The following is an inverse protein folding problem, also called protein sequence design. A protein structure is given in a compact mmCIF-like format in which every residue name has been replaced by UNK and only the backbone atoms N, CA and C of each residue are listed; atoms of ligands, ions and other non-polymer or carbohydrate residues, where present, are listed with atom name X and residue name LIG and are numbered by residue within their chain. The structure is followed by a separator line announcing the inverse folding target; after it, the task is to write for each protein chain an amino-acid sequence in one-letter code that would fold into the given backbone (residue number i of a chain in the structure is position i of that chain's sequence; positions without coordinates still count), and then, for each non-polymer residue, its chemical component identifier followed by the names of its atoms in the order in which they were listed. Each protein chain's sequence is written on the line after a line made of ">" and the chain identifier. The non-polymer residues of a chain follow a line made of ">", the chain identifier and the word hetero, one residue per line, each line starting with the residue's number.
data_IF_949060874807
#
_entry.id   IF_949060874807
#
_cell.length_a   1.000
_cell.length_b   1.000
_cell.length_c   1.000
_cell.angle_alpha   90.00
_cell.angle_beta   90.00
_cell.angle_gamma   90.00
#
_symmetry.space_group_name_H-M   'P 1'
#
loop_
_entity.id
_entity.type
_entity.pdbx_description
1 polymer ?
#
# COMPACT_ATOMS: atom_id res chain seq x y z
N UNK A 1 -53.52 8.00 -68.31
CA UNK A 1 -52.25 8.25 -68.15
C UNK A 1 -52.08 8.85 -66.92
N UNK A 2 -51.29 8.65 -65.63
CA UNK A 2 -50.19 7.67 -65.69
C UNK A 2 -50.02 6.62 -64.07
N UNK A 3 -50.23 5.74 -63.65
CA UNK A 3 -49.24 4.33 -63.63
C UNK A 3 -48.39 4.75 -62.44
N UNK A 4 -48.40 3.91 -60.86
CA UNK A 4 -47.22 3.34 -60.52
C UNK A 4 -46.15 3.97 -59.47
N UNK A 5 -46.40 3.80 -58.55
CA UNK A 5 -45.54 2.94 -57.00
C UNK A 5 -43.96 2.60 -57.39
N UNK A 6 -43.36 3.54 -55.97
CA UNK A 6 -42.59 2.56 -55.92
C UNK A 6 -41.37 3.06 -54.77
N UNK A 7 -41.07 2.59 -53.67
CA UNK A 7 -39.90 1.87 -53.14
C UNK A 7 -39.42 3.47 -52.25
N UNK A 8 -38.85 4.07 -50.80
CA UNK A 8 -38.45 3.05 -49.99
C UNK A 8 -37.11 3.63 -49.18
N UNK A 9 -36.72 4.08 -48.13
CA UNK A 9 -36.16 4.47 -47.66
C UNK A 9 -36.42 5.14 -46.21
N UNK A 10 -36.18 3.80 -45.14
CA UNK A 10 -35.98 4.03 -43.93
C UNK A 10 -34.38 4.98 -43.83
N UNK A 11 -34.69 6.37 -43.82
CA UNK A 11 -33.23 6.82 -42.73
C UNK A 11 -33.48 7.05 -41.49
N UNK A 12 -32.79 5.61 -40.78
CA UNK A 12 -32.98 5.51 -39.02
C UNK A 12 -32.27 7.11 -38.94
N UNK A 13 -32.70 7.84 -38.52
CA UNK A 13 -32.33 8.64 -37.23
C UNK A 13 -30.80 8.37 -37.03
N UNK A 14 -29.42 9.37 -36.58
CA UNK A 14 -28.82 9.29 -36.00
C UNK A 14 -29.02 9.31 -34.72
N UNK A 15 -28.74 7.94 -33.97
CA UNK A 15 -28.71 8.49 -32.02
C UNK A 15 -28.10 10.44 -31.74
N UNK A 16 -28.62 10.70 -30.82
CA UNK A 16 -27.98 12.09 -30.04
C UNK A 16 -26.44 11.27 -29.80
N UNK A 17 -25.59 12.14 -30.26
CA UNK A 17 -24.24 12.69 -29.92
C UNK A 17 -24.49 12.46 -28.66
N UNK A 18 -24.12 11.68 -27.59
CA UNK A 18 -23.81 11.41 -26.09
C UNK A 18 -23.30 13.12 -25.51
N UNK A 19 -24.09 13.39 -24.73
CA UNK A 19 -23.52 15.11 -23.91
C UNK A 19 -21.98 15.04 -23.68
N UNK A 20 -21.11 15.62 -24.42
CA UNK A 20 -19.42 15.92 -24.21
C UNK A 20 -19.69 16.51 -22.90
N UNK A 21 -18.82 15.63 -21.67
CA UNK A 21 -19.02 16.08 -20.59
C UNK A 21 -18.11 17.14 -20.86
N UNK A 22 -18.53 18.77 -19.42
CA UNK A 22 -17.56 19.46 -19.79
C UNK A 22 -16.14 19.39 -19.01
N UNK A 23 -15.30 19.84 -20.00
CA UNK A 23 -13.90 20.02 -19.30
C UNK A 23 -13.50 20.53 -18.09
N UNK A 24 -14.19 21.07 -17.36
CA UNK A 24 -14.44 21.53 -15.92
C UNK A 24 -14.76 20.60 -15.15
N UNK A 25 -15.58 19.33 -15.19
CA UNK A 25 -16.36 18.37 -14.67
C UNK A 25 -14.88 17.10 -15.25
N UNK A 26 -14.72 17.16 -16.49
CA UNK A 26 -13.54 15.80 -17.09
C UNK A 26 -12.54 16.10 -15.80
N UNK A 27 -12.11 17.42 -16.06
CA UNK A 27 -10.95 17.93 -14.76
C UNK A 27 -11.22 17.52 -13.23
N UNK A 28 -12.26 17.81 -12.84
CA UNK A 28 -13.04 17.39 -11.44
C UNK A 28 -13.15 16.03 -11.02
N UNK A 29 -13.56 14.97 -12.22
CA UNK A 29 -13.49 13.35 -12.06
C UNK A 29 -12.19 13.28 -12.32
N UNK A 30 -11.31 13.69 -13.29
CA UNK A 30 -9.69 13.38 -13.16
C UNK A 30 -9.03 13.58 -11.56
N UNK A 31 -9.46 14.75 -10.80
CA UNK A 31 -8.75 14.97 -9.52
C UNK A 31 -9.20 14.01 -8.62
N UNK A 32 -10.80 14.10 -8.67
CA UNK A 32 -11.32 13.46 -7.78
C UNK A 32 -10.92 11.75 -8.07
N UNK A 33 -11.03 10.59 -9.11
CA UNK A 33 -10.29 10.14 -9.49
C UNK A 33 -8.82 9.99 -9.07
N UNK A 34 -7.85 10.72 -9.20
CA UNK A 34 -6.75 11.12 -9.02
C UNK A 34 -6.78 11.02 -6.77
N UNK A 35 -7.42 11.97 -6.63
CA UNK A 35 -7.67 11.67 -4.92
C UNK A 35 -8.03 10.42 -4.36
N UNK A 36 -9.30 9.52 -4.96
CA UNK A 36 -9.56 8.39 -4.88
C UNK A 36 -8.20 7.07 -5.00
N UNK A 37 -7.62 7.23 -5.75
CA UNK A 37 -6.51 6.20 -5.99
C UNK A 37 -5.59 7.38 -5.02
N UNK A 38 -5.38 7.78 -4.35
CA UNK A 38 -4.50 8.11 -3.35
C UNK A 38 -5.24 7.77 -2.18
N UNK A 39 -6.38 6.50 -1.87
CA UNK A 39 -6.18 6.57 -0.89
C UNK A 39 -6.31 4.96 -0.34
N UNK A 40 -5.64 4.34 -1.56
CA UNK A 40 -5.28 2.64 -1.70
C UNK A 40 -3.52 2.28 -1.55
N UNK A 41 -3.54 1.48 -0.91
CA UNK A 41 -1.99 1.45 -0.97
C UNK A 41 -1.57 0.51 -2.62
N UNK A 42 -0.55 1.54 -2.81
CA UNK A 42 0.34 1.43 -4.23
C UNK A 42 1.47 0.39 -4.53
N UNK A 43 2.33 0.58 -3.43
CA UNK A 43 3.75 -0.28 -3.11
C UNK A 43 3.76 -0.71 -2.05
N UNK A 44 4.08 -2.00 -2.15
CA UNK A 44 4.31 -3.11 -1.16
C UNK A 44 5.87 -3.76 -1.02
N UNK A 45 6.84 -3.44 -0.48
CA UNK A 45 7.89 -3.37 0.19
C UNK A 45 8.03 -4.97 0.85
N UNK A 46 8.29 -5.98 -0.07
CA UNK A 46 8.88 -7.17 0.81
C UNK A 46 9.74 -7.68 1.31
N UNK A 47 11.21 -6.60 0.94
CA UNK A 47 12.37 -6.15 1.91
C UNK A 47 12.35 -6.34 2.89
N UNK A 48 13.33 -6.97 3.55
CA UNK A 48 13.89 -6.74 5.22
C UNK A 48 14.25 -6.23 5.02
N UNK A 49 14.31 -5.54 6.67
CA UNK A 49 15.36 -4.85 6.88
C UNK A 49 16.55 -4.63 6.50
N UNK A 50 17.37 -3.12 6.66
CA UNK A 50 18.76 -3.45 6.48
C UNK A 50 19.50 -3.75 4.86
N UNK A 51 17.88 -4.21 3.91
CA UNK A 51 18.21 -4.26 2.31
C UNK A 51 18.18 -3.12 1.42
N UNK A 52 17.82 -1.99 2.60
CA UNK A 52 18.07 -0.39 1.85
C UNK A 52 16.38 0.27 2.12
N UNK A 53 15.07 -0.68 3.11
CA UNK A 53 14.52 -0.07 2.89
C UNK A 53 14.19 1.83 3.37
N UNK A 54 15.18 2.20 3.91
CA UNK A 54 15.07 3.38 3.74
C UNK A 54 15.40 4.29 2.84
N UNK A 55 16.28 4.19 1.83
CA UNK A 55 16.50 4.49 0.41
C UNK A 55 15.04 4.53 -0.39
N UNK A 56 14.95 3.04 -0.09
CA UNK A 56 13.24 2.80 -1.31
C UNK A 56 12.48 3.63 -0.44
N UNK A 57 12.09 3.86 0.92
CA UNK A 57 10.98 4.84 1.21
C UNK A 57 11.35 6.20 0.72
N UNK A 58 12.22 7.31 1.13
CA UNK A 58 12.63 7.81 0.71
C UNK A 58 12.21 8.40 -0.63
N UNK A 59 12.92 7.20 -1.80
CA UNK A 59 12.76 7.34 -2.85
C UNK A 59 10.98 7.45 -3.32
N UNK A 60 10.14 6.34 -2.84
CA UNK A 60 8.76 6.32 -3.19
C UNK A 60 8.08 7.91 -2.74
N UNK A 61 8.58 8.30 -1.27
CA UNK A 61 8.00 9.27 -1.18
C UNK A 61 8.28 10.90 -2.12
N UNK A 62 9.58 10.74 -2.29
CA UNK A 62 9.99 11.35 -3.61
C UNK A 62 9.13 11.64 -4.78
N UNK A 63 9.05 9.78 -5.13
CA UNK A 63 7.98 9.76 -6.06
C UNK A 63 7.22 10.34 -6.40
N UNK A 64 6.61 10.31 -5.05
CA UNK A 64 4.72 10.89 -4.84
C UNK A 64 3.79 10.08 -4.58
N UNK A 65 4.31 8.70 -3.61
CA UNK A 65 3.52 7.58 -3.43
C UNK A 65 2.86 7.44 -2.40
N UNK A 66 2.81 8.96 -1.74
CA UNK A 66 2.43 9.32 -0.32
C UNK A 66 3.11 8.99 0.71
N UNK A 67 2.91 8.68 1.98
CA UNK A 67 3.61 8.15 2.95
C UNK A 67 3.73 7.27 3.38
N UNK A 68 4.34 6.64 4.34
CA UNK A 68 4.39 5.23 5.25
C UNK A 68 4.92 5.66 6.78
N UNK A 69 4.92 4.49 7.09
CA UNK A 69 5.26 4.32 8.48
C UNK A 69 6.72 5.23 9.22
N UNK A 70 7.57 4.55 8.24
CA UNK A 70 9.05 5.34 8.21
C UNK A 70 9.62 6.66 8.15
N UNK A 71 8.35 7.14 7.44
CA UNK A 71 8.26 9.07 7.66
C UNK A 71 7.19 9.75 8.77
N UNK A 72 7.36 9.29 9.91
CA UNK A 72 6.56 9.61 11.03
C UNK A 72 5.28 10.33 10.77
N UNK A 73 4.24 9.63 10.83
CA UNK A 73 2.56 10.80 10.92
C UNK A 73 1.54 9.79 11.51
N UNK A 74 1.98 8.37 12.06
CA UNK A 74 0.84 7.68 13.13
C UNK A 74 1.59 7.58 14.50
N UNK A 75 0.66 7.79 15.20
CA UNK A 75 1.19 7.30 16.50
C UNK A 75 1.39 6.04 16.25
N UNK A 76 2.67 5.41 16.27
CA UNK A 76 3.70 3.96 15.40
C UNK A 76 2.75 2.80 16.56
N UNK A 77 2.63 3.56 17.78
CA UNK A 77 1.60 2.34 18.17
C UNK A 77 0.05 2.03 17.76
N UNK A 78 -1.02 2.62 16.91
CA UNK A 78 -1.81 2.24 16.20
C UNK A 78 -1.40 0.94 15.18
N UNK A 79 -0.46 1.04 14.35
CA UNK A 79 0.21 -0.01 13.41
C UNK A 79 0.76 -0.82 14.06
N UNK A 80 1.62 -0.56 14.93
CA UNK A 80 2.39 -1.94 15.68
C UNK A 80 1.38 -2.74 16.65
N UNK A 81 0.10 -1.91 17.22
CA UNK A 81 -0.28 -3.20 17.77
C UNK A 81 -1.08 -3.54 16.89
N UNK A 82 -1.54 -3.23 15.89
CA UNK A 82 -2.37 -4.25 14.99
C UNK A 82 -1.19 -4.83 14.47
N UNK A 83 -0.39 -4.85 13.79
CA UNK A 83 0.46 -5.44 13.43
C UNK A 83 0.66 -7.07 14.73
N UNK A 84 1.11 -6.36 15.73
CA UNK A 84 1.17 -7.50 17.15
C UNK A 84 0.05 -8.11 16.76
N UNK A 85 -1.09 -7.69 16.90
CA UNK A 85 -2.69 -8.60 16.49
C UNK A 85 -2.72 -9.72 15.46
N UNK A 86 -2.12 -9.38 14.13
CA UNK A 86 -1.98 -10.00 13.21
C UNK A 86 -0.74 -11.29 13.22
N UNK A 87 0.70 -10.86 14.02
CA UNK A 87 1.80 -11.45 14.33
C UNK A 87 1.54 -12.96 15.08
N UNK A 88 0.28 -12.30 16.70
CA UNK A 88 0.20 -13.09 17.24
C UNK A 88 -0.75 -14.06 17.41
N UNK A 89 -1.75 -13.48 16.31
CA UNK A 89 -3.31 -14.36 16.32
C UNK A 89 -3.87 -14.67 15.02
N UNK A 90 -2.77 -14.21 13.57
CA UNK A 90 -3.03 -14.23 12.80
C UNK A 90 -3.99 -13.40 12.08
N UNK A 91 -4.36 -12.83 13.11
CA UNK A 91 -5.76 -11.53 12.37
C UNK A 91 -5.58 -10.23 11.76
N UNK A 92 -5.29 -10.45 10.35
CA UNK A 92 -5.03 -9.12 9.40
C UNK A 92 -5.97 -8.04 9.48
N UNK A 93 -7.21 -8.20 9.66
CA UNK A 93 -7.61 -7.19 9.51
C UNK A 93 -7.76 -5.87 10.30
N UNK A 94 -7.31 -5.70 11.25
CA UNK A 94 -6.95 -4.67 12.16
C UNK A 94 -5.70 -3.91 11.74
N UNK A 95 -4.71 -4.48 11.04
CA UNK A 95 -4.01 -4.32 9.93
C UNK A 95 -4.16 -3.41 9.06
N UNK A 96 -4.86 -4.33 8.24
CA UNK A 96 -5.36 -3.44 7.28
C UNK A 96 -6.21 -2.24 6.96
N UNK A 97 -6.97 -1.88 8.76
CA UNK A 97 -8.08 -1.08 8.74
C UNK A 97 -7.07 -0.10 9.06
N UNK A 98 -6.04 -0.34 9.65
CA UNK A 98 -4.95 0.83 10.37
C UNK A 98 -3.83 1.04 8.89
N UNK A 99 -4.05 0.72 8.00
CA UNK A 99 -3.44 0.80 6.59
C UNK A 99 -4.19 2.12 5.68
N UNK A 100 -5.22 1.68 5.95
CA UNK A 100 -6.29 2.10 4.78
C UNK A 100 -6.99 3.60 5.51
N UNK A 101 -7.10 3.21 6.99
CA UNK A 101 -7.16 4.84 7.59
C UNK A 101 -5.93 5.70 7.69
N UNK A 102 -5.05 5.27 7.48
CA UNK A 102 -4.33 6.51 7.82
C UNK A 102 -3.76 6.74 6.02
N UNK A 103 -4.34 5.88 5.11
CA UNK A 103 -4.08 6.18 3.41
C UNK A 103 -2.75 6.40 3.41
N UNK A 104 -2.04 5.52 3.34
CA UNK A 104 -0.95 4.76 4.09
C UNK A 104 -0.72 4.81 2.00
N UNK A 105 0.42 5.47 0.80
CA UNK A 105 0.05 5.12 -0.45
C UNK A 105 1.71 3.69 -0.56
N UNK A 106 2.63 3.81 0.38
CA UNK A 106 3.32 2.69 0.24
C UNK A 106 3.54 2.27 1.57
N UNK A 107 4.34 0.47 1.96
CA UNK A 107 4.29 0.51 3.16
C UNK A 107 5.60 -0.76 2.80
N UNK A 108 6.77 -0.44 4.06
CA UNK A 108 8.23 -1.46 3.70
C UNK A 108 8.84 -1.35 5.23
N UNK A 109 9.83 -2.57 4.98
CA UNK A 109 10.44 -2.77 6.59
C UNK A 109 9.19 -3.77 7.44
N UNK A 110 9.71 -3.93 8.64
CA UNK A 110 8.86 -4.70 9.31
C UNK A 110 8.27 -3.94 10.45
N UNK A 111 7.26 -4.17 10.74
CA UNK A 111 6.34 -5.45 10.85
C UNK A 111 5.60 -5.74 9.14
N UNK A 112 5.62 -4.53 8.54
CA UNK A 112 4.96 -4.60 7.47
C UNK A 112 5.23 -5.37 6.20
N UNK A 113 6.24 -5.40 6.33
CA UNK A 113 6.44 -6.03 4.94
C UNK A 113 6.67 -7.93 5.26
N UNK A 114 6.45 -8.17 6.53
CA UNK A 114 5.90 -9.84 6.36
C UNK A 114 4.73 -10.16 5.89
N UNK A 115 3.78 -9.20 5.89
CA UNK A 115 2.44 -9.12 5.29
C UNK A 115 2.37 -8.95 3.92
N UNK A 116 3.32 -8.99 3.26
CA UNK A 116 3.37 -8.42 1.96
C UNK A 116 2.23 -9.80 1.13
N UNK A 117 1.60 -10.66 1.02
CA UNK A 117 1.02 -11.73 0.49
C UNK A 117 -0.39 -11.09 0.66
N UNK A 118 -0.81 -11.01 2.35
CA UNK A 118 -2.03 -10.68 2.70
C UNK A 118 -2.23 -8.97 2.02
N UNK A 119 -1.20 -8.10 2.02
CA UNK A 119 -1.29 -6.69 1.37
C UNK A 119 -1.53 -7.37 -0.24
N UNK A 120 -0.88 -8.05 -1.03
CA UNK A 120 -0.93 -8.19 -2.50
C UNK A 120 -2.08 -8.82 -2.95
N UNK A 121 -3.03 -9.75 -2.02
CA UNK A 121 -4.45 -10.23 -1.96
C UNK A 121 -5.36 -9.05 -1.84
N UNK A 122 -5.42 -8.03 -0.72
CA UNK A 122 -6.63 -7.14 -0.70
C UNK A 122 -5.91 -5.78 -1.41
N UNK A 123 -4.81 -5.57 -2.14
CA UNK A 123 -4.22 -4.75 -2.90
C UNK A 123 -4.02 -5.05 -4.27
N UNK A 124 -4.89 -5.56 -5.00
CA UNK A 124 -4.19 -6.22 -6.00
C UNK A 124 -3.51 -5.46 -7.27
N UNK A 125 -3.43 -4.55 -7.33
CA UNK A 125 -3.10 -3.30 -8.15
C UNK A 125 -1.32 -2.72 -7.78
N UNK A 126 -1.45 -3.12 -6.51
CA UNK A 126 -0.37 -2.98 -5.50
C UNK A 126 0.92 -3.57 -6.38
N UNK A 127 2.03 -2.36 -6.55
CA UNK A 127 3.05 -3.19 -6.78
C UNK A 127 3.89 -3.55 -6.22
N UNK A 128 4.11 -5.26 -6.13
CA UNK A 128 5.51 -5.66 -4.81
C UNK A 128 6.96 -5.37 -5.39
N UNK A 129 7.64 -4.90 -4.35
CA UNK A 129 9.17 -4.55 -4.57
C UNK A 129 9.86 -5.22 -3.30
N UNK A 130 11.05 -6.04 -3.91
CA UNK A 130 11.57 -7.36 -3.17
C UNK A 130 13.21 -6.29 -3.19
N UNK A 131 13.53 -5.64 -1.80
CA UNK A 131 14.94 -5.23 -2.01
C UNK A 131 15.71 -6.31 -1.14
N UNK A 132 16.78 -6.51 -2.08
CA UNK A 132 17.84 -7.33 -1.72
C UNK A 132 19.04 -7.32 -1.66
N UNK A 133 19.65 -7.81 -0.71
CA UNK A 133 21.58 -7.33 -0.69
C UNK A 133 22.28 -8.81 -1.04
N UNK A 134 23.51 -8.13 -1.92
CA UNK A 134 24.35 -9.37 -2.13
C UNK A 134 24.73 -10.77 -1.06
N UNK A 135 24.98 -10.57 -0.27
CA UNK A 135 25.65 -11.00 0.95
C UNK A 135 24.97 -11.01 1.72
N UNK A 136 24.28 -12.16 2.53
CA UNK A 136 24.00 -12.77 3.58
C UNK A 136 24.94 -11.93 5.10
N UNK A 137 25.74 -12.52 5.34
CA UNK A 137 26.72 -12.53 6.03
C UNK A 137 27.16 -10.54 6.01
N UNK A 138 26.70 -9.60 4.93
CA UNK A 138 26.78 -8.39 4.92
C UNK A 138 25.73 -7.80 6.18
N UNK A 139 24.32 -8.78 5.12
CA UNK A 139 23.03 -8.13 5.46
C UNK A 139 22.86 -8.59 7.43
N UNK A 140 23.69 -9.46 7.73
CA UNK A 140 23.24 -10.12 9.11
C UNK A 140 23.67 -8.96 10.20
N UNK A 141 25.59 -9.23 10.17
CA UNK A 141 26.08 -7.55 10.44
C UNK A 141 25.06 -6.10 10.61
N UNK A 142 24.56 -6.07 9.59
CA UNK A 142 24.08 -4.57 9.42
C UNK A 142 23.06 -4.58 10.17
N UNK A 143 22.05 -5.92 10.07
CA UNK A 143 20.96 -6.09 10.58
C UNK A 143 21.39 -6.60 12.68
N UNK A 144 22.25 -7.01 12.94
CA UNK A 144 22.53 -7.61 14.62
C UNK A 144 23.43 -6.49 15.04
N UNK A 145 23.76 -4.94 14.51
CA UNK A 145 24.04 -4.07 14.98
C UNK A 145 22.85 -3.32 15.31
N UNK A 146 21.70 -3.43 14.44
CA UNK A 146 20.23 -2.17 14.49
C UNK A 146 19.22 -3.15 15.24
N UNK A 147 19.13 -4.00 15.21
CA UNK A 147 18.11 -4.93 15.87
C UNK A 147 17.54 -4.28 17.24
N UNK A 148 18.41 -4.48 18.25
CA UNK A 148 17.49 -3.28 19.06
C UNK A 148 16.78 -2.25 19.10
N UNK A 149 17.06 -1.39 18.24
CA UNK A 149 16.43 -0.09 17.50
C UNK A 149 14.51 -1.11 17.07
N UNK A 150 14.77 -1.88 16.48
CA UNK A 150 13.77 -2.73 15.84
C UNK A 150 12.77 -3.42 16.98
N UNK A 151 13.40 -4.13 17.54
CA UNK A 151 12.89 -4.82 18.75
C UNK A 151 12.45 -3.92 19.94
N UNK A 152 13.11 -2.76 20.48
CA UNK A 152 12.85 -2.10 21.49
C UNK A 152 11.71 -1.10 20.98
N UNK A 153 11.15 -0.60 19.64
CA UNK A 153 10.10 -0.11 19.14
C UNK A 153 8.55 -0.74 19.03
N UNK A 154 9.10 -2.15 19.09
CA UNK A 154 7.95 -3.20 18.31
C UNK A 154 7.33 -3.72 19.92
N UNK A 155 8.47 -4.00 20.43
CA UNK A 155 8.07 -5.00 21.71
C UNK A 155 9.16 -4.18 23.06
N UNK A 156 8.22 -2.70 23.05
CA UNK A 156 8.69 -2.30 24.08
C UNK A 156 8.08 -3.05 25.16
N UNK A 157 7.70 -3.69 25.60
CA UNK A 157 6.69 -4.50 27.09
C UNK A 157 7.43 -6.00 27.15
N UNK A 158 8.23 -5.87 26.26
CA UNK A 158 8.79 -7.77 26.10
C UNK A 158 10.38 -7.38 26.49
N UNK A 159 10.95 -6.80 26.30
CA UNK A 159 12.32 -6.43 26.64
C UNK A 159 12.81 -7.01 27.63
N UNK A 160 13.95 -7.76 28.44
CA UNK A 160 14.23 -8.53 29.77
C UNK A 160 13.91 -6.95 30.94
N UNK A 161 13.08 -6.91 31.49
CA UNK A 161 12.33 -6.17 32.72
C UNK A 161 11.15 -5.75 32.63
N UNK A 162 10.43 -6.12 31.48
CA UNK A 162 8.90 -6.11 31.30
C UNK A 162 8.70 -7.45 31.84
N UNK A 163 6.95 -7.45 32.17
CA UNK A 163 6.69 -8.97 33.32
C UNK A 163 6.18 -9.77 31.99
N UNK A 164 6.86 -9.93 30.84
CA UNK A 164 6.29 -11.35 30.13
C UNK A 164 7.44 -11.57 28.89
N UNK A 165 8.40 -12.37 29.60
CA UNK A 165 9.54 -12.71 28.93
C UNK A 165 9.28 -13.74 27.96
N UNK A 166 8.89 -13.38 27.01
CA UNK A 166 8.44 -14.45 25.41
C UNK A 166 9.76 -14.12 24.38
N UNK A 167 10.68 -15.31 24.69
CA UNK A 167 11.89 -15.35 23.49
C UNK A 167 11.68 -15.69 22.51
N UNK A 168 11.27 -15.12 21.17
CA UNK A 168 11.34 -14.84 19.80
C UNK A 168 12.96 -14.91 19.54
N UNK A 169 13.58 -16.13 19.01
CA UNK A 169 14.19 -16.83 17.90
C UNK A 169 14.18 -16.77 16.85
N UNK A 170 14.53 -16.14 15.90
CA UNK A 170 14.77 -16.61 14.33
C UNK A 170 15.92 -16.53 14.10
#
# INVERSE_FOLDING_TARGET
>A
TDKDRGAGGMFTSCPPLAPSIPAAMLRGLLAALLVAAAAQLQVIGAGLPRTGTWSLAQALTLLGYGWNTHDACLPPQKCHEAARIWMDQGNFTPLLEAIVDAKMGFVVDVPLCLAFREFAEHFPEAKVVLTVRDDSSTWYRSFAQKQHLLFGALFRDDLPGGRGSRRWIF
#
